data_IF_689736771001
#
_entry.id   IF_689736771001
#
_cell.length_a   1.000
_cell.length_b   1.000
_cell.length_c   1.000
_cell.angle_alpha   90.00
_cell.angle_beta   90.00
_cell.angle_gamma   90.00
#
_symmetry.space_group_name_H-M   'P 1'
#
loop_
_entity.id
_entity.type
_entity.pdbx_description
1 polymer ?
#
# COMPACT_ATOMS: atom_id res chain seq x y z
N UNK A 1 -40.63 7.76 20.20
CA UNK A 1 -39.89 7.03 20.55
C UNK A 1 -39.44 6.41 19.38
N UNK A 2 -40.09 6.04 18.58
CA UNK A 2 -40.15 5.08 17.22
C UNK A 2 -39.12 5.60 16.18
N UNK A 3 -39.52 7.22 15.91
CA UNK A 3 -38.53 8.28 15.36
C UNK A 3 -36.77 7.84 15.39
N UNK A 4 -36.77 8.27 16.57
CA UNK A 4 -35.16 8.55 17.50
C UNK A 4 -34.75 6.83 17.05
N UNK A 5 -35.76 5.86 17.23
CA UNK A 5 -34.86 4.74 17.05
C UNK A 5 -33.91 4.39 15.44
N UNK A 6 -35.13 4.71 14.43
CA UNK A 6 -35.00 4.78 13.08
C UNK A 6 -33.19 5.61 13.12
N UNK A 7 -33.94 6.88 13.68
CA UNK A 7 -32.37 7.63 12.69
C UNK A 7 -31.30 6.93 13.77
N UNK A 8 -31.06 6.36 14.85
CA UNK A 8 -29.90 5.97 15.13
C UNK A 8 -29.34 4.48 14.39
N UNK A 9 -30.59 4.03 14.14
CA UNK A 9 -30.25 2.39 13.01
C UNK A 9 -29.96 3.21 11.66
N UNK A 10 -30.51 4.27 11.14
CA UNK A 10 -29.97 4.73 10.01
C UNK A 10 -28.56 5.39 10.03
N UNK A 11 -27.97 5.96 10.99
CA UNK A 11 -26.70 6.69 11.44
C UNK A 11 -25.73 5.63 11.27
N UNK A 12 -26.24 4.33 12.12
CA UNK A 12 -25.38 3.32 12.24
C UNK A 12 -25.00 2.88 11.13
N UNK A 13 -25.57 2.17 10.17
CA UNK A 13 -25.71 1.94 9.00
C UNK A 13 -24.71 2.89 8.09
N UNK A 14 -24.75 4.01 8.23
CA UNK A 14 -24.26 4.85 6.95
C UNK A 14 -22.36 5.10 7.61
N UNK A 15 -22.55 4.96 9.08
CA UNK A 15 -21.42 5.16 9.43
C UNK A 15 -20.53 3.47 9.39
N UNK A 16 -20.98 2.45 9.18
CA UNK A 16 -20.35 1.20 8.88
C UNK A 16 -20.33 1.16 7.21
N UNK A 17 -20.99 1.52 7.08
CA UNK A 17 -20.74 1.80 5.04
C UNK A 17 -19.33 2.72 4.79
N UNK A 18 -19.55 3.73 5.71
CA UNK A 18 -18.21 4.62 5.24
C UNK A 18 -17.27 4.09 6.20
N UNK A 19 -17.11 3.38 6.85
CA UNK A 19 -15.78 2.64 7.21
C UNK A 19 -15.55 1.77 6.47
N UNK A 20 -16.71 0.45 5.60
CA UNK A 20 -16.02 -0.30 4.78
C UNK A 20 -15.60 0.42 3.86
N UNK A 21 -15.88 1.49 3.10
CA UNK A 21 -14.91 2.17 2.21
C UNK A 21 -13.90 2.79 2.46
N UNK A 22 -14.28 3.20 3.50
CA UNK A 22 -12.27 3.36 3.93
C UNK A 22 -11.09 2.24 3.87
N UNK A 23 -12.15 1.12 4.38
CA UNK A 23 -11.17 0.27 4.31
C UNK A 23 -10.56 -0.11 2.77
N UNK A 24 -11.49 -0.47 1.61
CA UNK A 24 -11.92 -0.77 0.31
C UNK A 24 -10.69 -0.17 -0.21
N UNK A 25 -10.81 1.31 -0.27
CA UNK A 25 -9.82 2.42 -0.43
C UNK A 25 -8.51 1.95 0.05
N UNK A 26 -8.24 1.21 0.85
CA UNK A 26 -6.48 0.89 1.36
C UNK A 26 -6.25 -0.87 0.75
N UNK A 27 -7.15 -1.41 0.26
CA UNK A 27 -7.11 -2.83 -0.23
C UNK A 27 -5.98 -2.70 -1.81
N UNK A 28 -4.68 -2.99 -2.35
CA UNK A 28 -4.50 -3.24 -3.44
C UNK A 28 -4.92 -4.17 -3.81
N UNK A 29 -5.17 -4.09 -5.01
CA UNK A 29 -5.44 -5.12 -6.21
C UNK A 29 -4.45 -5.10 -7.77
N UNK A 30 -3.78 -4.03 -7.59
CA UNK A 30 -3.20 -4.20 -8.85
C UNK A 30 -2.06 -2.81 -8.88
N UNK A 31 -0.69 -3.21 -9.34
CA UNK A 31 0.02 -1.89 -9.60
C UNK A 31 0.52 -2.42 -11.02
N UNK A 32 0.37 -0.78 -11.65
CA UNK A 32 0.82 -0.92 -13.17
C UNK A 32 1.87 0.02 -13.10
N UNK A 33 3.03 0.01 -13.74
CA UNK A 33 4.15 0.98 -13.93
C UNK A 33 4.27 1.32 -15.19
N UNK A 34 3.72 2.41 -16.00
CA UNK A 34 3.76 3.03 -17.17
C UNK A 34 4.72 4.05 -17.44
N UNK A 35 5.49 3.89 -17.97
CA UNK A 35 6.65 5.74 -18.11
C UNK A 35 7.04 5.61 -16.64
N UNK A 36 7.34 7.18 -16.14
CA UNK A 36 7.52 7.45 -15.16
C UNK A 36 6.32 7.65 -13.67
N UNK A 37 5.64 6.31 -14.17
CA UNK A 37 3.91 6.86 -13.22
C UNK A 37 4.32 5.45 -12.66
N UNK A 38 3.72 5.14 -11.37
CA UNK A 38 3.29 3.50 -10.81
C UNK A 38 2.26 4.05 -10.24
N UNK A 39 0.96 3.27 -10.90
CA UNK A 39 -0.04 3.32 -10.20
C UNK A 39 -0.67 2.27 -9.66
N UNK A 40 -0.93 2.52 -8.09
CA UNK A 40 -1.04 1.18 -7.08
C UNK A 40 -3.29 1.70 -7.85
N UNK A 41 -3.67 0.70 -7.51
CA UNK A 41 -5.09 0.38 -7.92
C UNK A 41 -5.13 -0.22 -6.37
N UNK A 42 -6.42 0.34 -5.93
CA UNK A 42 -7.10 -0.14 -4.73
C UNK A 42 -8.43 -0.88 -4.94
N UNK A 43 -9.43 -1.15 -4.57
CA UNK A 43 -10.69 -1.83 -4.65
C UNK A 43 -11.76 -0.68 -4.74
N UNK A 44 -11.65 0.21 -4.39
CA UNK A 44 -11.98 1.63 -4.98
C UNK A 44 -11.33 2.58 -4.81
N UNK A 45 -10.45 3.12 -5.88
CA UNK A 45 -9.94 4.62 -5.66
C UNK A 45 -8.37 4.13 -6.67
N UNK A 46 -7.57 4.83 -6.46
CA UNK A 46 -5.98 4.76 -7.26
C UNK A 46 -5.21 5.85 -6.21
N UNK A 47 -3.78 5.60 -6.52
CA UNK A 47 -2.66 5.88 -5.75
C UNK A 47 -1.68 6.07 -7.06
N UNK A 48 -1.30 7.45 -7.72
CA UNK A 48 -0.43 7.39 -8.30
C UNK A 48 1.03 7.91 -7.73
N UNK A 49 1.70 7.70 -7.92
CA UNK A 49 3.57 7.29 -7.62
C UNK A 49 3.90 7.85 -8.75
N UNK A 50 5.08 8.89 -8.72
CA UNK A 50 5.81 9.75 -9.43
C UNK A 50 6.92 8.88 -9.14
N UNK A 51 7.64 8.01 -10.43
CA UNK A 51 8.51 7.06 -10.19
C UNK A 51 9.92 8.42 -10.69
N UNK A 52 9.87 9.64 -11.15
CA UNK A 52 11.08 10.08 -11.41
C UNK A 52 12.01 10.18 -10.50
N UNK A 53 13.41 9.93 -10.58
CA UNK A 53 14.12 9.85 -9.85
C UNK A 53 14.46 8.05 -9.18
N UNK A 54 13.39 7.18 -9.09
CA UNK A 54 13.20 6.04 -8.71
C UNK A 54 14.59 5.57 -8.88
N UNK A 55 15.41 4.64 -7.45
CA UNK A 55 16.33 3.85 -7.61
C UNK A 55 15.78 2.27 -6.96
N UNK A 56 15.72 1.81 -8.59
CA UNK A 56 15.62 0.01 -8.18
C UNK A 56 16.34 -0.82 -7.58
N UNK A 57 16.33 -1.56 -6.19
CA UNK A 57 17.23 -2.23 -5.57
C UNK A 57 16.83 -3.77 -5.26
N UNK A 58 17.76 -4.47 -4.89
CA UNK A 58 17.41 -5.52 -4.50
C UNK A 58 16.54 -5.16 -3.29
N UNK A 59 15.70 -6.16 -2.62
CA UNK A 59 14.93 -6.13 -1.46
C UNK A 59 16.11 -6.76 -0.02
N UNK A 60 15.97 -5.21 0.53
CA UNK A 60 17.00 -5.11 1.83
C UNK A 60 16.26 -6.81 2.80
N UNK A 61 16.80 -6.90 3.52
CA UNK A 61 16.41 -7.95 4.51
C UNK A 61 15.93 -7.14 5.68
N UNK A 62 15.82 -5.83 5.76
CA UNK A 62 15.37 -4.77 6.93
C UNK A 62 13.49 -4.99 6.61
N UNK A 63 13.55 -5.06 5.00
CA UNK A 63 11.74 -4.56 4.64
C UNK A 63 11.67 -6.31 4.98
N UNK A 64 11.85 -7.27 5.35
CA UNK A 64 11.48 -8.71 5.44
C UNK A 64 11.30 -9.24 6.56
N UNK A 65 12.27 -8.50 7.64
CA UNK A 65 12.35 -8.94 8.87
C UNK A 65 12.07 -8.10 9.90
N UNK A 66 11.28 -8.05 11.15
CA UNK A 66 11.17 -7.55 12.47
C UNK A 66 9.91 -5.72 11.47
N UNK A 67 9.31 -6.36 10.92
CA UNK A 67 8.65 -5.49 10.38
C UNK A 67 6.77 -4.95 11.07
N UNK A 68 6.85 -4.45 11.25
CA UNK A 68 5.27 -3.66 12.50
C UNK A 68 4.41 -2.68 11.40
N UNK A 69 3.46 -2.93 11.10
CA UNK A 69 2.30 -2.27 10.92
C UNK A 69 2.16 -0.95 11.48
N UNK A 70 2.33 0.07 11.14
CA UNK A 70 2.06 1.23 11.85
C UNK A 70 1.01 2.14 11.62
N UNK A 71 0.68 2.48 9.77
CA UNK A 71 -0.45 2.83 9.84
C UNK A 71 -1.00 1.80 8.34
N UNK A 72 -2.19 2.13 7.74
CA UNK A 72 -2.41 1.16 6.57
C UNK A 72 -3.06 -0.33 6.91
N UNK A 73 -3.16 -1.18 5.73
CA UNK A 73 -4.44 -2.14 6.21
C UNK A 73 -3.06 -3.30 5.83
N UNK A 74 -3.42 -4.29 6.32
CA UNK A 74 -2.66 -5.83 5.92
C UNK A 74 -3.92 -6.80 6.17
N UNK A 75 -4.47 -7.34 4.66
CA UNK A 75 -5.57 -9.19 4.80
C UNK A 75 -4.88 -9.53 4.11
N UNK A 76 -4.02 -10.91 4.27
CA UNK A 76 -3.64 -11.68 3.65
C UNK A 76 -2.70 -11.48 3.33
N UNK A 77 -1.88 -11.67 1.73
CA UNK A 77 -0.88 -11.36 1.35
C UNK A 77 -1.29 -9.66 0.79
N UNK A 78 -2.15 -9.30 1.15
CA UNK A 78 -2.39 -8.14 0.24
C UNK A 78 -2.07 -6.99 1.89
N UNK A 79 -0.86 -5.97 1.29
CA UNK A 79 -0.70 -4.95 2.41
C UNK A 79 -0.57 -3.42 1.32
N UNK A 80 -0.81 -3.01 2.49
CA UNK A 80 -1.12 -0.99 2.17
C UNK A 80 -0.65 -0.07 3.33
N UNK A 81 0.07 0.94 3.20
CA UNK A 81 0.61 1.96 3.74
C UNK A 81 2.04 1.94 4.52
N UNK A 82 1.92 2.40 6.22
CA UNK A 82 3.16 2.48 6.43
C UNK A 82 3.81 1.47 7.40
N UNK A 83 4.75 0.63 7.12
CA UNK A 83 5.26 -0.32 8.05
C UNK A 83 6.77 0.03 8.03
N UNK A 84 7.21 -0.24 9.40
CA UNK A 84 8.69 0.28 9.88
C UNK A 84 9.44 -1.20 10.68
N UNK A 85 10.49 -1.09 10.24
CA UNK A 85 11.11 -1.93 10.75
C UNK A 85 11.55 -1.67 12.44
N UNK A 86 11.27 -2.49 13.24
CA UNK A 86 11.59 -2.70 14.55
C UNK A 86 12.79 -2.18 15.57
N UNK A 87 13.54 -2.50 14.89
CA UNK A 87 15.34 -2.47 15.22
C UNK A 87 15.91 -1.65 14.52
N UNK A 88 15.77 -1.23 13.34
CA UNK A 88 16.40 0.04 13.04
C UNK A 88 15.76 1.56 12.26
N UNK A 89 14.12 1.15 12.84
CA UNK A 89 13.43 2.61 13.19
C UNK A 89 12.87 3.09 11.28
N UNK A 90 13.22 2.12 10.27
CA UNK A 90 13.27 2.35 9.47
C UNK A 90 12.04 2.24 8.79
N UNK A 91 11.36 3.75 8.33
CA UNK A 91 9.83 3.67 7.55
C UNK A 91 9.79 3.16 6.23
N UNK A 92 9.21 2.24 5.48
CA UNK A 92 8.70 1.84 4.25
C UNK A 92 7.22 2.31 4.12
N UNK A 93 7.06 2.24 2.31
CA UNK A 93 5.57 2.10 2.32
C UNK A 93 5.76 0.83 1.63
N UNK A 94 4.13 0.20 2.08
CA UNK A 94 3.92 -0.77 1.48
C UNK A 94 2.72 -0.66 0.06
N UNK A 95 2.73 -1.77 -1.05
CA UNK A 95 1.49 -1.56 -1.63
C UNK A 95 1.77 -2.76 -2.69
N UNK A 96 1.13 -4.03 -1.85
CA UNK A 96 1.61 -5.49 -2.06
C UNK A 96 0.09 -5.85 -2.32
N UNK A 97 0.39 -6.12 -3.69
CA UNK A 97 -1.27 -7.43 -4.32
C UNK A 97 -1.37 -8.25 -4.07
N UNK A 98 -0.05 -9.09 -3.62
CA UNK A 98 -0.26 -10.64 -3.69
C UNK A 98 0.48 -11.25 -4.46
N UNK A 99 1.25 -10.51 -5.89
CA UNK A 99 1.06 -11.21 -7.20
C UNK A 99 2.39 -11.04 -7.33
N UNK A 100 3.07 -11.37 -7.68
CA UNK A 100 4.71 -11.82 -8.53
C UNK A 100 5.48 -11.61 -7.17
N UNK A 101 7.03 -11.00 -7.54
CA UNK A 101 8.16 -10.65 -7.13
C UNK A 101 7.70 -9.18 -6.33
N UNK A 102 8.32 -9.21 -5.21
CA UNK A 102 8.38 -8.06 -4.30
C UNK A 102 9.40 -7.31 -4.95
N UNK A 103 9.30 -6.42 -5.09
CA UNK A 103 10.76 -4.71 -6.37
C UNK A 103 10.71 -3.84 -4.91
N UNK A 104 11.71 -3.91 -4.60
CA UNK A 104 12.14 -2.71 -4.24
C UNK A 104 12.75 -1.26 -4.99
N UNK A 105 12.40 0.05 -4.06
CA UNK A 105 12.58 0.74 -5.23
C UNK A 105 12.33 2.25 -3.55
N UNK A 106 13.62 3.17 -4.06
CA UNK A 106 13.84 4.43 -3.29
C UNK A 106 13.45 5.47 -4.19
N UNK A 107 12.84 6.41 -3.73
CA UNK A 107 12.80 7.97 -4.16
C UNK A 107 12.96 8.90 -3.13
N UNK A 108 14.30 9.65 -3.22
CA UNK A 108 14.51 10.25 -2.52
C UNK A 108 14.79 9.40 -1.30
N UNK A 109 14.45 10.05 -0.38
CA UNK A 109 13.97 9.57 1.25
C UNK A 109 13.23 8.47 1.70
N UNK A 110 12.03 8.43 0.02
CA UNK A 110 11.24 7.35 0.30
C UNK A 110 11.27 6.37 -0.09
N UNK A 111 10.97 5.05 0.92
CA UNK A 111 11.31 3.79 0.95
C UNK A 111 10.12 2.71 0.67
N UNK A 112 10.10 2.35 -1.03
CA UNK A 112 8.38 1.15 -1.16
C UNK A 112 8.85 0.01 -1.00
N UNK A 113 7.98 -0.78 -1.03
CA UNK A 113 7.99 -2.40 -1.47
C UNK A 113 6.82 -2.72 -2.10
N UNK A 114 6.89 -3.18 -3.35
CA UNK A 114 5.54 -3.05 -4.17
C UNK A 114 5.65 -4.36 -4.73
N UNK A 115 4.79 -5.18 -5.51
CA UNK A 115 4.51 -6.14 -6.39
C UNK A 115 3.82 -6.04 -7.65
N UNK A 116 3.53 -7.16 -8.24
CA UNK A 116 2.79 -6.60 -9.48
C UNK A 116 3.24 -6.14 -10.85
N UNK A 117 4.88 -5.93 -10.53
CA UNK A 117 5.33 -4.85 -12.08
C UNK A 117 6.31 -5.28 -12.29
N UNK A 118 6.95 -5.32 -13.57
CA UNK A 118 8.56 -5.64 -14.09
C UNK A 118 9.57 -4.52 -13.73
N UNK A 119 10.44 -4.81 -12.98
CA UNK A 119 11.25 -3.45 -13.60
C UNK A 119 12.22 -3.45 -14.15
N UNK A 120 12.19 -2.19 -14.90
CA UNK A 120 12.76 -1.88 -16.14
C UNK A 120 14.15 -2.73 -16.54
N UNK A 121 14.45 -2.99 -17.74
CA UNK A 121 15.76 -3.68 -17.94
C UNK A 121 17.09 -2.41 -17.46
N UNK A 122 17.65 -2.94 -16.94
CA UNK A 122 18.76 -2.02 -16.33
C UNK A 122 18.79 -1.31 -15.40
N UNK A 123 17.72 -1.10 -14.99
CA UNK A 123 17.07 -0.23 -13.96
C UNK A 123 17.50 -0.71 -12.54
N UNK A 124 17.74 -1.98 -12.28
CA UNK A 124 18.50 -2.34 -10.88
C UNK A 124 19.70 -2.28 -10.49
N UNK A 125 19.50 -1.16 -9.48
CA UNK A 125 20.99 -0.96 -8.58
C UNK A 125 20.91 -1.92 -7.91
N UNK A 126 22.84 -2.43 -7.58
CA UNK A 126 23.20 -3.03 -6.53
C UNK A 126 24.07 -2.50 -5.52
#
# INVERSE_FOLDING_TARGET
MQKIMWISILGGILITLGAVFLILGTIPVKNTLEGDKLTVQFIIGKKVIDMEGAKFMHVPEDVTHHIIRIGGTSIGTKHSGWFMNTKTKTKYQFYLTGKGEKVYFEIGSDKYLVDDITVPEGALHQ
#
